data_IF_902444156090
#
_entry.id   IF_902444156090
#
_cell.length_a   1.000
_cell.length_b   1.000
_cell.length_c   1.000
_cell.angle_alpha   90.00
_cell.angle_beta   90.00
_cell.angle_gamma   90.00
#
_symmetry.space_group_name_H-M   'P 1'
#
loop_
_entity.id
_entity.type
_entity.pdbx_description
1 polymer ?
#
# COMPACT_ATOMS: atom_id res chain seq x y z
N UNK A 1 -19.68 -3.61 9.00
CA UNK A 1 -18.44 -2.51 9.82
C UNK A 1 -17.60 -3.23 10.89
N UNK A 2 -16.87 -3.00 10.91
CA UNK A 2 -15.40 -3.43 12.07
C UNK A 2 -15.02 -2.58 12.43
N UNK A 3 -15.07 -1.90 13.66
CA UNK A 3 -14.06 -1.09 14.61
C UNK A 3 -12.65 -1.05 14.34
N UNK A 4 -12.51 -2.62 14.82
CA UNK A 4 -10.81 -2.43 14.90
C UNK A 4 -9.94 -2.87 13.72
N UNK A 5 -10.92 -3.28 12.62
CA UNK A 5 -10.23 -3.47 11.23
C UNK A 5 -10.53 -1.57 10.52
N UNK A 6 -11.37 -0.70 11.25
CA UNK A 6 -11.22 0.52 10.80
C UNK A 6 -9.92 1.22 11.04
N UNK A 7 -10.37 1.22 12.51
CA UNK A 7 -9.26 2.12 13.21
C UNK A 7 -7.52 1.60 12.92
N UNK A 8 -7.42 0.52 12.39
CA UNK A 8 -6.34 -0.30 11.83
C UNK A 8 -5.79 0.48 10.39
N UNK A 9 -7.13 0.63 9.55
CA UNK A 9 -6.31 1.28 8.52
C UNK A 9 -6.41 2.83 8.89
N UNK A 10 -7.05 3.49 9.41
CA UNK A 10 -6.50 4.65 9.76
C UNK A 10 -5.20 5.08 10.45
N UNK A 11 -4.77 3.92 11.49
CA UNK A 11 -3.74 4.47 11.56
C UNK A 11 -2.63 3.88 10.36
N UNK A 12 -2.50 2.82 10.05
CA UNK A 12 -2.03 2.44 8.49
C UNK A 12 -1.69 3.55 8.12
N UNK A 13 -2.90 3.87 6.97
CA UNK A 13 -2.83 5.55 6.45
C UNK A 13 -2.08 6.48 7.12
N UNK A 14 -2.80 6.80 8.14
CA UNK A 14 -2.02 8.15 9.23
C UNK A 14 -0.15 7.58 9.03
N UNK A 15 0.46 6.47 9.06
CA UNK A 15 1.61 5.98 9.03
C UNK A 15 2.14 6.28 7.75
N UNK A 16 1.48 5.70 6.71
CA UNK A 16 2.09 6.52 5.38
C UNK A 16 2.41 7.59 5.51
N UNK A 17 1.61 8.74 5.57
CA UNK A 17 1.79 10.22 5.75
C UNK A 17 2.78 10.81 6.22
N UNK A 18 3.42 9.50 7.58
CA UNK A 18 4.73 10.17 8.26
C UNK A 18 6.04 9.25 8.26
N UNK A 19 5.71 8.66 6.73
CA UNK A 19 7.11 7.43 6.97
C UNK A 19 7.72 6.70 7.55
N UNK A 20 6.40 5.89 8.71
CA UNK A 20 6.45 5.19 9.92
C UNK A 20 6.41 3.74 9.46
N UNK A 21 7.47 3.23 8.88
CA UNK A 21 7.57 1.68 8.17
C UNK A 21 6.39 1.00 9.58
N UNK A 22 7.00 1.04 10.67
CA UNK A 22 6.84 0.22 11.87
C UNK A 22 4.90 0.65 12.11
N UNK A 23 5.11 1.74 12.13
CA UNK A 23 3.05 2.05 12.14
C UNK A 23 2.50 1.46 11.43
N UNK A 24 2.94 0.79 9.84
CA UNK A 24 2.04 0.15 8.93
C UNK A 24 2.21 -1.32 9.54
N UNK A 25 3.38 -1.57 9.67
CA UNK A 25 3.86 -3.32 9.59
C UNK A 25 3.09 -3.75 11.02
N UNK A 26 3.18 -3.01 11.67
CA UNK A 26 2.55 -3.37 13.26
C UNK A 26 1.09 -4.37 13.14
N UNK A 27 0.71 -3.58 12.21
CA UNK A 27 -0.73 -4.36 11.75
C UNK A 27 -1.04 -5.42 10.93
N UNK A 28 0.03 -6.01 10.01
CA UNK A 28 0.38 -7.11 9.23
C UNK A 28 0.74 -8.14 10.10
N UNK A 29 -0.15 -9.25 9.79
CA UNK A 29 0.49 -10.63 10.26
C UNK A 29 1.96 -10.92 10.05
N UNK A 30 2.52 -11.75 10.74
CA UNK A 30 4.06 -12.47 10.47
C UNK A 30 4.35 -12.81 8.78
N UNK A 31 3.26 -13.89 8.22
CA UNK A 31 3.21 -14.13 7.23
C UNK A 31 2.48 -13.33 5.99
N UNK A 32 2.01 -12.09 6.14
CA UNK A 32 1.49 -11.10 5.26
C UNK A 32 2.33 -11.48 4.08
N UNK A 33 1.52 -11.16 2.85
CA UNK A 33 2.15 -10.90 1.62
C UNK A 33 1.73 -9.73 0.93
N UNK A 34 2.61 -8.63 0.50
CA UNK A 34 2.20 -7.60 -0.40
C UNK A 34 2.96 -7.59 -1.77
N UNK A 35 1.80 -7.18 -2.56
CA UNK A 35 1.90 -7.73 -3.99
C UNK A 35 1.71 -6.02 -4.95
N UNK A 36 3.11 -5.52 -4.54
CA UNK A 36 3.17 -4.10 -4.85
C UNK A 36 3.19 -4.03 -6.56
N UNK A 37 2.76 -3.16 -7.28
CA UNK A 37 2.88 -2.56 -8.91
C UNK A 37 3.97 -2.65 -9.71
N UNK A 38 4.04 -3.27 -10.34
CA UNK A 38 5.67 -3.34 -11.06
C UNK A 38 6.42 -4.47 -10.37
N UNK A 39 6.46 -5.17 -9.45
CA UNK A 39 7.31 -5.52 -8.40
C UNK A 39 7.31 -6.73 -7.96
N UNK A 40 8.51 -7.25 -7.24
CA UNK A 40 8.34 -8.52 -6.51
C UNK A 40 7.66 -8.35 -5.69
N UNK A 41 6.54 -9.29 -5.32
CA UNK A 41 5.97 -9.55 -3.93
C UNK A 41 6.84 -9.31 -2.72
N UNK A 42 6.09 -9.48 -1.73
CA UNK A 42 7.37 -9.04 -0.29
C UNK A 42 6.81 -9.79 0.21
N UNK A 43 7.06 -10.97 1.09
CA UNK A 43 6.81 -12.14 1.98
C UNK A 43 7.38 -12.04 3.03
N UNK A 44 6.18 -11.72 4.04
CA UNK A 44 6.43 -11.28 5.68
C UNK A 44 6.74 -10.03 6.23
N UNK A 45 6.19 -10.06 7.08
CA UNK A 45 6.19 -8.79 7.94
C UNK A 45 7.59 -7.88 7.74
N UNK A 46 8.19 -8.67 8.01
CA UNK A 46 9.86 -8.20 8.29
C UNK A 46 10.41 -7.45 6.47
N UNK A 47 9.88 -8.32 5.99
CA UNK A 47 10.43 -8.19 3.97
C UNK A 47 9.77 -6.85 3.92
N UNK A 48 8.65 -6.77 4.17
CA UNK A 48 7.79 -5.90 3.59
C UNK A 48 8.17 -4.34 4.61
N UNK A 49 8.56 -4.32 5.83
CA UNK A 49 8.88 -3.51 6.54
C UNK A 49 10.12 -3.06 5.98
N UNK A 50 11.14 -4.07 5.33
CA UNK A 50 12.67 -3.27 4.89
C UNK A 50 11.87 -2.56 3.47
N UNK A 51 11.32 -3.54 2.57
CA UNK A 51 10.71 -2.39 1.46
C UNK A 51 10.05 -1.43 1.61
N UNK A 52 9.13 -0.98 2.56
CA UNK A 52 8.53 -0.21 3.11
C UNK A 52 10.03 1.03 3.53
N UNK A 53 11.07 0.71 4.16
CA UNK A 53 11.79 1.36 4.90
C UNK A 53 12.46 2.13 2.99
N UNK A 54 12.52 1.25 2.61
CA UNK A 54 13.58 1.52 1.14
C UNK A 54 12.42 2.45 0.79
N UNK A 55 11.35 2.26 -0.07
CA UNK A 55 10.49 3.13 -0.51
C UNK A 55 10.43 4.64 0.14
N UNK A 56 10.72 4.85 1.73
CA UNK A 56 10.36 6.22 2.67
C UNK A 56 11.81 6.41 2.53
N UNK A 57 13.08 5.86 2.24
CA UNK A 57 14.31 6.60 1.62
C UNK A 57 14.20 7.52 0.14
N UNK A 58 13.29 7.25 -0.47
CA UNK A 58 13.15 7.70 -1.82
C UNK A 58 12.28 8.59 -1.89
N UNK A 59 11.04 8.53 -1.36
CA UNK A 59 9.86 9.24 -1.69
C UNK A 59 9.18 9.50 0.00
N UNK A 60 8.39 10.54 0.09
CA UNK A 60 7.86 11.21 1.03
C UNK A 60 6.02 11.28 0.12
N UNK A 61 4.91 10.12 1.27
CA UNK A 61 3.84 10.05 0.67
C UNK A 61 3.33 12.15 1.49
N UNK A 62 2.54 12.90 0.75
CA UNK A 62 2.42 14.26 1.18
C UNK A 62 0.73 14.26 1.10
N UNK A 63 0.22 13.66 0.41
CA UNK A 63 -1.18 13.52 0.08
C UNK A 63 -1.80 12.09 0.43
N UNK A 64 -2.85 11.83 1.13
CA UNK A 64 -3.46 10.45 1.20
C UNK A 64 -5.08 10.73 1.03
N UNK A 65 -5.80 9.90 0.17
CA UNK A 65 -6.99 10.29 0.56
C UNK A 65 -7.87 9.03 0.05
N UNK A 66 -8.97 8.17 0.58
CA UNK A 66 -9.71 7.00 0.25
C UNK A 66 -11.28 7.14 -0.33
N UNK A 67 -11.40 7.92 -1.17
CA UNK A 67 -12.98 8.38 -1.73
C UNK A 67 -13.59 7.23 -1.34
N UNK A 68 -13.14 5.96 -1.73
CA UNK A 68 -14.41 4.68 -1.71
C UNK A 68 -13.80 3.70 -0.89
N UNK A 69 -14.13 2.88 -0.38
CA UNK A 69 -13.99 1.92 0.70
C UNK A 69 -15.34 1.12 0.94
N UNK A 70 -15.10 -0.11 0.61
CA UNK A 70 -15.98 -1.28 1.04
C UNK A 70 -15.60 -2.44 1.85
N UNK A 71 -15.89 -2.53 3.00
CA UNK A 71 -15.39 -3.89 4.06
C UNK A 71 -16.43 -4.97 3.75
N UNK A 72 -16.17 -6.43 3.55
CA UNK A 72 -16.76 -7.38 4.22
C UNK A 72 -16.37 -8.22 5.02
N UNK A 73 -17.10 -8.50 5.99
CA UNK A 73 -16.89 -9.47 7.40
C UNK A 73 -17.43 -11.06 6.89
N UNK A 74 -16.70 -11.97 7.02
CA UNK A 74 -17.39 -13.21 6.99
C UNK A 74 -16.01 -14.00 7.75
N UNK A 75 -16.43 -14.59 8.60
CA UNK A 75 -16.08 -15.48 9.86
C UNK A 75 -14.72 -14.79 10.70
N UNK A 76 -13.79 -14.87 10.07
CA UNK A 76 -12.76 -14.91 10.77
C UNK A 76 -11.52 -14.17 9.44
N UNK A 77 -12.35 -13.83 8.42
CA UNK A 77 -11.45 -13.04 7.30
C UNK A 77 -12.58 -11.71 6.73
N UNK A 78 -11.88 -10.99 6.68
CA UNK A 78 -12.66 -9.58 5.81
C UNK A 78 -12.18 -8.81 4.73
N UNK A 79 -12.71 -8.90 4.02
CA UNK A 79 -12.48 -8.23 2.71
C UNK A 79 -12.38 -6.69 2.39
N UNK A 80 -11.16 -6.54 1.87
CA UNK A 80 -11.15 -4.26 1.73
C UNK A 80 -11.15 -4.15 0.16
N UNK A 81 -12.04 -3.78 0.02
CA UNK A 81 -11.75 -2.97 -1.28
C UNK A 81 -11.75 -1.45 -1.68
N UNK A 82 -11.02 -0.84 -2.11
CA UNK A 82 -11.24 0.86 -1.81
C UNK A 82 -10.31 1.45 -3.05
N UNK A 83 -10.63 2.64 -3.11
CA UNK A 83 -9.94 3.46 -4.16
C UNK A 83 -9.19 4.61 -3.52
N UNK A 84 -8.01 4.83 -3.34
CA UNK A 84 -7.05 5.14 -3.02
C UNK A 84 -6.34 6.66 -4.14
N UNK A 85 -6.01 7.58 -3.48
CA UNK A 85 -5.63 8.54 -4.15
C UNK A 85 -4.36 9.05 -3.58
N UNK A 86 -3.05 9.67 -3.96
CA UNK A 86 -1.73 9.84 -3.44
C UNK A 86 -0.98 10.87 -4.49
N UNK A 87 0.03 11.53 -3.62
CA UNK A 87 1.19 12.00 -3.90
C UNK A 87 2.54 11.47 -3.49
N UNK A 88 3.21 10.73 -4.17
CA UNK A 88 4.63 10.64 -3.77
C UNK A 88 5.59 11.62 -4.36
N UNK A 89 6.28 12.93 -3.10
CA UNK A 89 7.48 13.34 -3.53
C UNK A 89 8.77 12.99 -3.46
N UNK A 90 9.38 13.09 -4.25
CA UNK A 90 10.93 12.75 -4.21
C UNK A 90 11.42 13.26 -2.87
N UNK A 91 12.08 12.78 -1.88
CA UNK A 91 13.28 13.34 -1.29
C UNK A 91 14.15 14.62 -1.64
N UNK A 92 14.40 13.86 -2.81
CA UNK A 92 15.81 14.92 -3.81
C UNK A 92 15.08 15.60 -4.94
N UNK A 93 15.97 15.46 -5.86
CA UNK A 93 15.22 15.96 -6.98
C UNK A 93 14.42 15.04 -7.54
N UNK A 94 13.18 15.44 -8.47
CA UNK A 94 12.61 14.58 -9.50
C UNK A 94 10.89 15.27 -9.33
N UNK A 95 10.21 14.24 -10.30
CA UNK A 95 9.03 15.12 -10.41
C UNK A 95 8.33 13.78 -8.98
N UNK A 96 6.87 14.80 -8.64
CA UNK A 96 5.97 14.30 -7.50
C UNK A 96 4.85 13.42 -8.74
N UNK A 97 5.16 12.12 -7.95
CA UNK A 97 4.48 11.01 -8.62
C UNK A 97 2.94 11.22 -7.92
N UNK A 98 1.99 11.27 -8.63
CA UNK A 98 0.45 11.10 -8.25
C UNK A 98 0.00 10.01 -8.73
N UNK A 99 -0.77 9.11 -8.19
CA UNK A 99 -1.69 8.34 -8.50
C UNK A 99 -2.60 7.86 -7.99
N UNK A 100 -3.42 7.17 -8.72
CA UNK A 100 -4.93 6.71 -8.42
C UNK A 100 -4.99 5.23 -8.15
N UNK A 101 -5.31 4.73 -7.28
CA UNK A 101 -5.19 3.29 -7.32
C UNK A 101 -5.99 2.17 -6.63
N UNK A 102 -6.57 0.75 -7.24
CA UNK A 102 -7.41 0.12 -7.04
C UNK A 102 -6.67 -0.55 -5.74
N UNK A 103 -7.10 -1.04 -4.25
CA UNK A 103 -6.74 -1.56 -3.32
C UNK A 103 -7.72 -2.36 -2.61
N UNK A 104 -6.82 -3.97 -2.72
CA UNK A 104 -7.42 -4.94 -1.69
C UNK A 104 -7.09 -5.68 -0.87
N UNK A 105 -7.74 -5.24 -0.04
CA UNK A 105 -7.06 -6.07 1.65
C UNK A 105 -7.32 -6.98 1.76
N UNK A 106 -6.45 -8.41 2.67
CA UNK A 106 -7.67 -9.36 3.22
C UNK A 106 -6.81 -9.13 4.52
N UNK A 107 -7.51 -9.48 5.37
CA UNK A 107 -7.49 -8.76 7.20
C UNK A 107 -7.96 -10.70 7.63
N UNK A 108 -7.18 -11.05 8.52
CA UNK A 108 -7.51 -12.50 8.96
C UNK A 108 -7.57 -12.09 11.15
N UNK A 109 -8.60 -12.82 11.73
CA UNK A 109 -8.83 -12.67 13.11
C UNK A 109 -7.77 -13.86 13.75
N UNK A 110 -6.95 -13.51 14.54
CA UNK A 110 -6.41 -14.24 15.02
C UNK A 110 -7.29 -15.34 16.37
N UNK A 111 -6.87 -16.28 17.23
CA UNK A 111 -7.40 -16.86 18.06
C UNK A 111 -7.76 -16.13 19.41
N UNK A 112 -7.27 -15.23 19.33
CA UNK A 112 -7.00 -13.68 20.37
C UNK A 112 -8.28 -12.82 19.86
N UNK A 113 -8.48 -12.57 18.94
CA UNK A 113 -9.34 -11.85 18.06
C UNK A 113 -8.98 -10.59 18.06
N UNK A 114 -7.53 -10.46 17.99
CA UNK A 114 -6.58 -9.79 16.85
C UNK A 114 -6.67 -9.64 15.53
N UNK A 115 -7.56 -8.89 14.48
CA UNK A 115 -7.57 -8.68 13.09
C UNK A 115 -6.00 -7.84 12.89
N UNK A 116 -5.47 -8.83 11.78
CA UNK A 116 -4.21 -8.72 11.42
C UNK A 116 -4.50 -8.25 9.77
N UNK A 117 -3.91 -7.98 9.15
CA UNK A 117 -3.54 -7.58 7.12
C UNK A 117 -2.82 -8.63 7.20
N UNK A 118 -3.49 -9.94 6.43
CA UNK A 118 -2.95 -10.77 5.69
C UNK A 118 -2.43 -10.95 4.21
N UNK A 119 -2.81 -9.99 3.46
CA UNK A 119 -2.38 -9.92 1.64
C UNK A 119 -3.03 -8.22 1.71
N UNK A 120 -2.13 -7.93 0.96
CA UNK A 120 -2.51 -6.26 0.55
C UNK A 120 -2.03 -6.68 -1.13
N UNK A 121 -2.88 -6.03 -2.13
CA UNK A 121 -2.68 -5.39 -3.26
C UNK A 121 -2.88 -4.55 -4.17
N UNK A 122 -2.31 -3.92 -4.81
CA UNK A 122 -2.71 -2.76 -5.66
C UNK A 122 -2.20 -2.25 -7.28
N UNK A 123 -2.94 -1.72 -7.89
CA UNK A 123 -2.90 -1.66 -8.84
C UNK A 123 -3.15 -0.03 -9.30
N UNK A 124 -2.58 1.08 -10.11
CA UNK A 124 -3.09 1.89 -10.77
C UNK A 124 -4.34 1.70 -12.11
N UNK A 125 -4.84 2.66 -11.34
CA UNK A 125 -6.29 3.13 -11.71
C UNK A 125 -6.19 4.06 -12.78
N UNK A 126 -4.61 4.92 -13.05
CA UNK A 126 -4.49 5.74 -14.20
C UNK A 126 -4.64 5.12 -15.92
N UNK A 127 -5.06 5.86 -16.85
CA UNK A 127 -4.88 5.45 -18.38
C UNK A 127 -3.52 4.69 -18.33
N UNK A 128 -3.35 3.30 -18.98
CA UNK A 128 -2.31 2.71 -19.21
C UNK A 128 -1.49 3.22 -20.01
N UNK A 129 -1.97 4.23 -21.51
CA UNK A 129 -1.11 4.92 -22.09
C UNK A 129 -0.35 6.23 -21.02
N UNK A 130 -0.70 6.48 -20.19
CA UNK A 130 0.14 7.68 -19.18
C UNK A 130 1.67 6.87 -18.51
N UNK A 131 0.69 6.00 -17.69
CA UNK A 131 2.11 5.06 -17.10
C UNK A 131 2.96 3.83 -18.21
N UNK A 132 2.43 3.28 -18.68
CA UNK A 132 3.07 3.12 -20.38
C UNK A 132 4.43 3.90 -20.55
N UNK A 133 3.39 5.46 -21.26
CA UNK A 133 4.63 5.90 -22.12
C UNK A 133 5.69 6.18 -20.79
N UNK A 134 5.77 6.56 -19.73
CA UNK A 134 6.32 6.82 -18.49
C UNK A 134 7.42 5.83 -18.42
N UNK A 135 6.86 4.14 -18.47
CA UNK A 135 7.83 3.27 -18.54
C UNK A 135 8.92 2.73 -19.67
N UNK A 136 8.30 3.44 -20.47
CA UNK A 136 9.01 3.04 -21.50
C UNK A 136 10.11 3.80 -22.01
N UNK A 137 9.54 5.68 -21.81
CA UNK A 137 10.68 6.32 -21.50
C UNK A 137 11.87 6.30 -20.75
N UNK A 138 11.38 5.74 -19.27
CA UNK A 138 12.80 5.50 -18.49
C UNK A 138 13.43 4.16 -18.82
N UNK A 139 12.73 3.50 -19.57
CA UNK A 139 13.96 1.80 -20.10
C UNK A 139 14.69 2.50 -21.26
N UNK A 140 14.20 3.18 -22.15
CA UNK A 140 14.61 3.95 -23.19
C UNK A 140 16.12 4.77 -22.47
N UNK A 141 16.05 4.87 -21.71
CA UNK A 141 17.15 6.03 -21.49
C UNK A 141 18.27 5.13 -20.38
N UNK A 142 17.88 3.94 -19.90
CA UNK A 142 18.23 3.15 -19.11
C UNK A 142 19.20 1.96 -19.73
N UNK A 143 18.53 1.60 -21.54
CA UNK A 143 18.73 0.36 -22.09
C UNK A 143 20.34 1.68 -23.33
N UNK A 144 20.39 2.84 -23.13
CA UNK A 144 21.52 3.32 -23.89
C UNK A 144 22.59 3.39 -23.33
#
# INVERSE_FOLDING_TARGET
>A
MNREIDSAREQIDAAWLRSDADGITRHLAEDAVLLPPNGAKQVGREEINTWLRGLFQHYTMTELAMPERELTVSGDFAFERSLYEWLLVPNGEGEAIRDRANWVGIWRRAANGTWSEICGIWNSALPADVSQAKAETAEAAGSS
#
